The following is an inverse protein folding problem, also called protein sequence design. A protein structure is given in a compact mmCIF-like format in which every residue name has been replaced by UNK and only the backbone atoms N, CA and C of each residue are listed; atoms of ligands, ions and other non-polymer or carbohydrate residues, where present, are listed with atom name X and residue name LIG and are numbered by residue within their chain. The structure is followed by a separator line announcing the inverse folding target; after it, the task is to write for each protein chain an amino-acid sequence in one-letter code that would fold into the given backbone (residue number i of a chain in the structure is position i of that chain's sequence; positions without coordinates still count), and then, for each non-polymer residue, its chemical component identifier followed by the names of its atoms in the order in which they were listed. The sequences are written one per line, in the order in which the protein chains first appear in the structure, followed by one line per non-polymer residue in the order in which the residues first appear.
data_IF_669905532127
#
_entry.id   IF_669905532127
#
_cell.length_a   1.000
_cell.length_b   1.000
_cell.length_c   1.000
_cell.angle_alpha   90.00
_cell.angle_beta   90.00
_cell.angle_gamma   90.00
#
_symmetry.space_group_name_H-M   'P 1'
#
loop_
_entity.id
_entity.type
_entity.pdbx_description
1 polymer ?
#
# COMPACT_ATOMS: atom_id res chain seq x y z
N UNK A 1 10.58 17.57 -7.33
CA UNK A 1 9.55 16.57 -8.15
C UNK A 1 9.71 15.33 -7.06
N UNK A 2 8.48 14.80 -6.46
CA UNK A 2 8.95 13.17 -6.08
C UNK A 2 7.98 12.29 -7.26
N UNK A 3 8.06 10.90 -7.85
CA UNK A 3 7.92 10.66 -9.02
C UNK A 3 6.52 10.53 -8.58
N UNK A 4 5.81 10.58 -9.56
CA UNK A 4 3.85 10.72 -9.66
C UNK A 4 3.56 9.19 -8.55
N UNK A 5 3.95 8.13 -9.03
CA UNK A 5 3.26 7.20 -8.55
C UNK A 5 3.94 7.17 -6.99
N UNK A 6 4.64 8.04 -6.48
CA UNK A 6 5.20 8.15 -4.73
C UNK A 6 4.26 8.96 -4.14
N UNK A 7 3.60 9.95 -4.54
CA UNK A 7 2.43 10.78 -4.32
C UNK A 7 1.06 9.94 -4.53
N UNK A 8 0.92 9.20 -5.27
CA UNK A 8 -0.40 8.50 -5.91
C UNK A 8 -0.04 7.76 -4.87
N UNK A 9 0.85 6.87 -4.60
CA UNK A 9 0.73 5.71 -3.11
C UNK A 9 0.40 6.32 -1.95
N UNK A 10 1.05 7.59 -1.53
CA UNK A 10 0.98 8.36 0.23
C UNK A 10 -0.34 8.81 -0.15
N UNK A 11 -1.08 9.36 -0.95
CA UNK A 11 -2.30 9.85 -1.29
C UNK A 11 -3.41 8.57 -0.62
N UNK A 12 -2.90 7.49 -1.69
CA UNK A 12 -3.72 6.48 -1.23
C UNK A 12 -4.30 5.77 0.18
N UNK A 13 -2.99 5.72 1.31
CA UNK A 13 -3.22 5.35 2.13
C UNK A 13 -3.63 6.43 3.32
N UNK A 14 -3.49 7.72 3.01
CA UNK A 14 -3.90 8.49 3.87
C UNK A 14 -5.36 8.57 3.73
N UNK A 15 -6.04 8.04 2.36
CA UNK A 15 -7.37 8.14 2.20
C UNK A 15 -8.06 6.44 2.99
N UNK A 16 -7.33 5.82 3.15
CA UNK A 16 -7.57 4.53 3.57
C UNK A 16 -7.88 4.65 4.89
N UNK A 17 -6.54 5.70 5.83
CA UNK A 17 -6.51 6.01 7.47
C UNK A 17 -7.75 7.02 7.21
N UNK A 18 -8.28 7.47 6.98
CA UNK A 18 -9.46 8.55 6.95
C UNK A 18 -10.48 7.36 7.05
N UNK A 19 -11.20 6.55 6.61
CA UNK A 19 -12.22 5.15 6.29
C UNK A 19 -11.97 4.60 7.25
N UNK A 20 -10.27 4.10 8.10
CA UNK A 20 -10.92 3.34 8.90
C UNK A 20 -11.00 3.56 10.23
N UNK A 21 -10.29 4.99 10.36
CA UNK A 21 -11.02 6.07 11.69
C UNK A 21 -12.68 6.44 11.55
N UNK A 22 -12.95 6.37 10.29
CA UNK A 22 -14.35 6.71 10.68
C UNK A 22 -15.57 5.38 10.50
N UNK A 23 -14.41 3.79 10.47
CA UNK A 23 -14.88 3.05 10.97
C UNK A 23 -16.00 2.58 9.06
N UNK A 24 -15.59 3.24 8.00
CA UNK A 24 -16.06 3.18 6.86
C UNK A 24 -15.83 1.89 6.35
N UNK A 25 -15.90 1.02 6.20
CA UNK A 25 -15.82 -0.58 6.26
C UNK A 25 -16.18 -0.65 4.60
N UNK A 26 -17.27 -0.44 4.19
CA UNK A 26 -17.84 -0.04 2.52
C UNK A 26 -16.51 0.09 2.08
N UNK A 27 -16.03 1.78 2.22
CA UNK A 27 -15.45 2.37 1.50
C UNK A 27 -13.83 2.10 1.54
N UNK A 28 -13.44 1.47 3.05
CA UNK A 28 -12.81 1.13 2.68
C UNK A 28 -11.81 -0.58 2.01
N UNK A 29 -13.37 -1.25 1.99
CA UNK A 29 -13.01 -2.56 0.95
C UNK A 29 -13.14 -2.08 -0.40
N UNK A 30 -13.93 -1.17 -0.91
CA UNK A 30 -13.97 -0.19 -2.27
C UNK A 30 -13.16 -0.49 -2.64
N UNK A 31 -12.04 0.90 -1.93
CA UNK A 31 -10.90 1.21 -2.33
C UNK A 31 -9.77 0.67 -2.63
N UNK A 32 -9.99 -0.15 -1.47
CA UNK A 32 -8.62 -1.77 -2.06
C UNK A 32 -8.68 -1.89 -3.22
N UNK A 33 -10.05 -2.38 -3.54
CA UNK A 33 -10.30 -3.18 -4.80
C UNK A 33 -10.50 -2.05 -6.16
N UNK A 34 -10.55 -1.07 -6.17
CA UNK A 34 -10.69 -0.03 -6.81
C UNK A 34 -9.55 1.14 -7.11
N UNK A 35 -9.69 2.32 -6.45
CA UNK A 35 -8.00 2.98 -6.57
C UNK A 35 -7.32 2.36 -6.40
N UNK A 36 -7.17 1.38 -5.41
CA UNK A 36 -6.00 1.16 -5.06
C UNK A 36 -5.33 -0.34 -6.08
N UNK A 37 -5.85 -0.99 -6.93
CA UNK A 37 -6.08 -1.81 -8.40
C UNK A 37 -4.21 -1.94 -9.06
N UNK A 38 -4.47 -0.33 -9.56
CA UNK A 38 -3.36 0.18 -10.24
C UNK A 38 -1.90 -0.32 -10.03
N UNK A 39 -1.82 0.18 -8.02
CA UNK A 39 -0.51 0.42 -7.57
C UNK A 39 0.39 -0.54 -8.00
N UNK A 40 -0.39 -2.11 -7.99
CA UNK A 40 0.80 -3.20 -8.30
C UNK A 40 1.42 -3.16 -9.66
N UNK A 41 0.58 -2.46 -10.11
CA UNK A 41 1.48 -2.25 -12.16
C UNK A 41 2.29 -1.03 -11.86
N UNK A 42 2.15 -0.13 -11.45
CA UNK A 42 3.06 0.71 -11.07
C UNK A 42 4.15 0.92 -10.20
N UNK A 43 4.02 -0.06 -8.79
CA UNK A 43 5.25 -1.03 -7.88
C UNK A 43 6.17 -1.59 -9.15
N UNK A 44 5.26 -2.17 -9.32
CA UNK A 44 6.28 -3.14 -10.81
C UNK A 44 7.16 -2.38 -11.52
N UNK A 45 6.71 -1.62 -12.06
CA UNK A 45 7.38 -0.69 -13.20
C UNK A 45 8.37 -0.09 -12.52
N UNK A 46 8.34 0.56 -11.19
CA UNK A 46 9.13 1.04 -10.30
C UNK A 46 10.42 0.14 -10.18
N UNK A 47 9.78 -0.98 -9.73
CA UNK A 47 10.91 -2.55 -9.70
C UNK A 47 11.79 -2.54 -10.43
N UNK A 48 11.59 -2.65 -11.55
CA UNK A 48 12.34 -2.86 -12.93
C UNK A 48 13.07 -1.86 -13.91
N UNK A 49 12.98 -0.32 -13.14
CA UNK A 49 14.01 0.64 -13.15
C UNK A 49 14.77 0.15 -11.89
N UNK A 50 15.02 -0.09 -10.84
CA UNK A 50 15.95 -0.16 -9.81
C UNK A 50 17.35 -1.06 -10.13
N UNK A 51 18.03 -0.44 -9.43
CA UNK A 51 19.73 -1.27 -9.57
C UNK A 51 19.63 -2.93 -9.47
N UNK A 52 20.20 -4.08 -10.27
CA UNK A 52 19.50 -5.37 -9.92
C UNK A 52 19.72 -5.84 -8.86
N UNK A 53 20.68 -5.65 -7.49
CA UNK A 53 20.56 -5.70 -6.02
C UNK A 53 19.33 -5.27 -5.59
N UNK A 54 18.55 -4.45 -5.79
CA UNK A 54 17.65 -4.07 -4.74
C UNK A 54 16.28 -4.32 -5.79
N UNK A 55 16.04 -4.98 -6.77
CA UNK A 55 15.09 -5.50 -7.00
C UNK A 55 14.17 -6.40 -6.36
N UNK A 56 15.09 -7.47 -6.03
CA UNK A 56 14.48 -8.69 -5.05
C UNK A 56 13.78 -8.09 -4.00
N UNK A 57 14.60 -7.08 -3.17
CA UNK A 57 13.96 -6.54 -2.02
C UNK A 57 12.42 -5.63 -2.13
N UNK A 58 12.47 -4.88 -3.65
CA UNK A 58 11.17 -4.54 -3.68
C UNK A 58 10.37 -4.87 -4.01
N UNK A 59 10.19 -6.03 -4.88
CA UNK A 59 9.26 -7.41 -5.09
C UNK A 59 8.46 -7.67 -4.32
N UNK A 60 10.03 -7.80 -2.65
CA UNK A 60 9.03 -8.78 -1.36
C UNK A 60 8.69 -7.69 -0.84
N UNK A 61 8.73 -6.14 -0.79
CA UNK A 61 8.27 -5.17 -0.15
C UNK A 61 6.84 -5.36 -0.53
N UNK A 62 6.70 -5.06 -2.17
CA UNK A 62 5.85 -5.03 -2.47
C UNK A 62 4.44 -6.03 -2.41
N UNK A 63 5.30 -7.66 -2.50
CA UNK A 63 4.25 -8.56 -2.35
C UNK A 63 3.85 -8.59 -0.60
N UNK A 64 4.16 -8.05 0.25
CA UNK A 64 4.00 -7.59 1.64
C UNK A 64 3.00 -6.65 1.33
N UNK A 65 2.88 -5.40 0.66
CA UNK A 65 1.74 -4.42 0.95
C UNK A 65 0.95 -5.17 0.67
N UNK A 66 0.55 -6.20 -0.65
CA UNK A 66 -0.41 -6.14 -1.25
C UNK A 66 -1.07 -7.33 -0.06
N UNK A 67 -0.68 -7.91 0.57
CA UNK A 67 -1.10 -9.26 1.49
C UNK A 67 -1.59 -8.42 2.76
N UNK A 68 -0.82 -7.25 3.02
CA UNK A 68 -1.58 -6.72 4.10
C UNK A 68 -2.62 -5.54 3.50
N UNK A 69 -3.17 -5.28 2.58
CA UNK A 69 -4.32 -4.67 1.90
C UNK A 69 -5.23 -6.12 1.72
N UNK A 70 -5.27 -7.21 1.22
CA UNK A 70 -5.81 -8.05 1.33
C UNK A 70 -6.02 -8.66 3.05
N UNK A 71 -5.55 -8.55 3.96
CA UNK A 71 -5.69 -8.60 5.14
C UNK A 71 -6.49 -7.77 5.86
N UNK A 72 -6.55 -6.33 5.55
CA UNK A 72 -6.77 -5.08 5.43
C UNK A 72 -8.36 -5.77 4.99
N UNK A 73 -8.70 -5.92 3.86
CA UNK A 73 -9.90 -6.10 3.48
C UNK A 73 -10.41 -7.09 4.21
N UNK A 74 -10.23 -8.11 4.47
CA UNK A 74 -10.67 -9.07 5.63
C UNK A 74 -11.20 -8.60 7.29
N UNK A 75 -10.43 -7.74 7.22
CA UNK A 75 -10.88 -7.03 8.69
C UNK A 75 -11.50 -5.93 8.93
N UNK A 76 -11.59 -5.29 7.49
CA UNK A 76 -13.33 -4.36 7.47
C UNK A 76 -14.05 -5.33 7.11
N UNK A 77 -14.27 -6.39 6.61
CA UNK A 77 -15.15 -7.15 5.94
C UNK A 77 -15.67 -7.84 7.46
N UNK A 78 -15.54 -8.28 8.63
CA UNK A 78 -15.27 -8.47 9.53
C UNK A 78 -15.77 -7.51 10.78
N UNK A 79 -15.61 -6.22 10.26
CA UNK A 79 -15.72 -4.76 11.01
C UNK A 79 -14.78 -4.99 12.40
N UNK A 80 -13.38 -5.81 12.26
CA UNK A 80 -12.47 -5.45 13.46
C UNK A 80 -11.35 -4.29 13.21
N UNK A 81 -11.75 -3.45 13.82
CA UNK A 81 -11.02 -2.25 13.89
C UNK A 81 -9.68 -2.78 14.59
N UNK A 82 -9.42 -3.51 15.52
CA UNK A 82 -8.10 -3.54 15.46
C UNK A 82 -7.28 -4.50 14.92
N UNK A 83 -7.71 -5.16 14.14
CA UNK A 83 -7.30 -6.13 12.97
C UNK A 83 -7.04 -4.97 11.62
N UNK A 84 -7.89 -4.40 11.54
CA UNK A 84 -8.05 -3.56 10.47
C UNK A 84 -6.77 -1.87 10.78
N UNK A 85 -6.76 -1.70 11.93
CA UNK A 85 -5.29 -0.67 12.20
C UNK A 85 -3.82 -1.17 12.31
N UNK A 86 -4.18 -2.35 12.82
CA UNK A 86 -2.53 -3.63 12.53
C UNK A 86 -2.19 -3.57 11.44
N UNK A 87 -3.33 -3.86 10.21
CA UNK A 87 -3.03 -4.41 8.68
C UNK A 87 -2.71 -2.59 7.91
N UNK A 88 -3.37 -1.89 8.31
CA UNK A 88 -3.04 -0.80 7.73
C UNK A 88 -1.49 -0.37 8.41
N UNK A 89 -0.87 -0.28 9.56
CA UNK A 89 0.24 -0.31 9.74
C UNK A 89 1.21 -0.65 9.27
N UNK A 90 1.26 -2.30 9.11
CA UNK A 90 1.91 -2.81 8.19
C UNK A 90 2.06 -2.86 7.01
N UNK A 91 0.86 -2.14 6.11
CA UNK A 91 1.11 -2.01 4.93
C UNK A 91 1.26 -0.14 4.68
N UNK A 92 1.50 0.26 5.58
CA UNK A 92 2.70 1.80 5.60
C UNK A 92 4.14 1.54 5.49
N UNK A 93 4.22 0.77 6.71
CA UNK A 93 5.96 0.40 6.37
C UNK A 93 6.42 -0.15 5.45
N UNK A 94 5.52 -0.95 4.45
CA UNK A 94 6.14 -1.74 3.27
C UNK A 94 6.45 -0.89 2.58
N UNK A 95 5.04 -0.34 2.80
CA UNK A 95 5.29 1.39 1.37
C UNK A 95 6.12 1.64 1.83
N UNK A 96 6.68 2.36 2.84
CA UNK A 96 7.27 2.90 3.09
C UNK A 96 8.92 2.68 2.99
N UNK A 97 9.04 1.26 2.95
CA UNK A 97 10.12 0.32 2.63
C UNK A 97 10.33 0.54 1.74
N UNK A 98 9.36 -0.01 0.60
CA UNK A 98 9.78 0.51 -0.70
C UNK A 98 10.25 1.85 -1.42
N UNK A 99 9.54 2.45 -0.89
CA UNK A 99 10.15 4.13 -1.23
C UNK A 99 11.36 4.35 -1.14
N UNK A 100 12.45 4.09 0.42
CA UNK A 100 13.05 3.96 0.74
C UNK A 100 14.58 3.35 -0.42
N UNK A 101 13.96 2.36 -0.98
CA UNK A 101 14.82 1.53 -2.56
C UNK A 101 15.30 2.79 -3.37
N UNK A 102 13.99 3.58 -3.39
CA UNK A 102 14.05 4.23 -5.07
C UNK A 102 15.20 5.50 -4.99
N UNK A 103 15.86 6.01 -6.01
CA UNK A 103 16.55 6.80 -5.94
C UNK A 103 16.45 8.14 -5.53
N UNK A 104 17.22 9.23 -4.38
CA UNK A 104 16.47 10.05 -3.91
C UNK A 104 16.58 10.73 -5.34
N UNK A 105 15.84 11.54 -5.93
CA UNK A 105 16.29 12.83 -6.96
C UNK A 105 16.66 13.58 -6.56
#
# INVERSE_FOLDING_TARGET
MLAEPIETAKESLDVLKGFIADKNWIDTRTYIHGPLGGLRQEMSSLTRSLLPKDQKEARNLSKALFSDFERLDAAAKERNSVAAQRQYGEAVQHLQSFLDLLPSS
#
